data_IF_331753705407
#
_entry.id   IF_331753705407
#
_cell.length_a   1.000
_cell.length_b   1.000
_cell.length_c   1.000
_cell.angle_alpha   90.00
_cell.angle_beta   90.00
_cell.angle_gamma   90.00
#
_symmetry.space_group_name_H-M   'P 1'
#
loop_
_entity.id
_entity.type
_entity.pdbx_description
1 polymer ?
#
# COMPACT_ATOMS: atom_id res chain seq x y z
N UNK A 1 0.83 -7.71 14.70
CA UNK A 1 -0.10 -8.81 15.17
C UNK A 1 -1.24 -9.51 15.81
N UNK A 2 -2.24 -9.82 15.90
CA UNK A 2 -3.14 -9.90 16.30
C UNK A 2 -3.10 -11.55 16.86
N UNK A 3 -2.45 -12.22 18.03
CA UNK A 3 -2.72 -14.04 18.22
C UNK A 3 -4.02 -14.30 17.66
N UNK A 4 -4.88 -13.81 18.76
CA UNK A 4 -6.31 -14.33 18.57
C UNK A 4 -7.45 -13.41 18.33
N UNK A 5 -8.39 -13.82 17.76
CA UNK A 5 -9.74 -13.01 17.43
C UNK A 5 -10.59 -13.41 17.94
N UNK A 6 -11.50 -12.38 18.78
CA UNK A 6 -12.72 -12.55 19.68
C UNK A 6 -13.36 -13.62 19.03
N UNK A 7 -13.99 -13.38 18.16
CA UNK A 7 -14.82 -14.34 17.44
C UNK A 7 -14.54 -15.36 16.32
N UNK A 8 -13.30 -15.41 16.32
CA UNK A 8 -12.74 -16.01 15.50
C UNK A 8 -12.46 -15.68 14.07
N UNK A 9 -11.50 -16.29 13.08
CA UNK A 9 -11.06 -15.41 11.75
C UNK A 9 -12.06 -15.37 10.89
N UNK A 10 -13.08 -16.52 10.94
CA UNK A 10 -14.29 -16.44 9.39
C UNK A 10 -15.25 -14.99 9.87
N UNK A 11 -15.89 -15.43 11.06
CA UNK A 11 -16.51 -14.61 11.74
C UNK A 11 -16.00 -13.11 11.75
N UNK A 12 -15.23 -12.98 12.07
CA UNK A 12 -14.40 -11.38 12.10
C UNK A 12 -14.88 -10.76 10.80
N UNK A 13 -14.08 -11.67 9.59
CA UNK A 13 -13.93 -11.29 8.59
C UNK A 13 -15.25 -10.82 8.00
N UNK A 14 -16.16 -11.61 8.11
CA UNK A 14 -17.99 -11.73 7.81
C UNK A 14 -18.51 -10.36 8.45
N UNK A 15 -18.02 -9.85 9.29
CA UNK A 15 -18.83 -8.67 10.47
C UNK A 15 -18.11 -7.51 9.66
N UNK A 16 -16.58 -7.78 9.23
CA UNK A 16 -15.77 -6.29 8.11
C UNK A 16 -16.55 -6.22 7.31
N UNK A 17 -16.79 -7.60 6.44
CA UNK A 17 -17.54 -7.32 4.82
C UNK A 17 -19.46 -6.86 4.94
N UNK A 18 -20.06 -6.85 6.38
CA UNK A 18 -21.17 -6.86 6.44
C UNK A 18 -21.37 -5.52 6.89
N UNK A 19 -20.64 -5.03 7.65
CA UNK A 19 -21.05 -3.92 8.82
C UNK A 19 -19.63 -2.61 8.80
N UNK A 20 -18.73 -2.78 9.88
CA UNK A 20 -17.71 -2.03 9.83
C UNK A 20 -16.45 -2.91 10.29
N UNK A 21 -14.72 -2.78 11.03
CA UNK A 21 -14.43 -3.22 11.17
C UNK A 21 -13.01 -2.60 11.49
N UNK A 22 -11.88 -2.32 12.72
CA UNK A 22 -11.10 -1.96 12.87
C UNK A 22 -10.07 -2.30 12.88
N UNK A 23 -8.94 -1.69 13.01
CA UNK A 23 -7.46 -2.38 12.43
C UNK A 23 -6.66 -1.62 12.92
N UNK A 24 -5.45 -2.77 13.85
CA UNK A 24 -4.52 -1.81 13.94
C UNK A 24 -2.95 -1.80 13.14
N UNK A 25 -3.18 -0.66 12.54
CA UNK A 25 -1.90 -1.11 10.82
C UNK A 25 -0.90 -0.26 11.00
N UNK A 26 -0.35 -0.02 12.75
CA UNK A 26 1.32 0.14 13.39
C UNK A 26 2.29 -0.48 12.72
N UNK A 27 2.19 -1.51 12.09
CA UNK A 27 3.11 -2.39 11.98
C UNK A 27 3.26 -1.67 10.21
N UNK A 28 2.57 -1.10 9.64
CA UNK A 28 3.06 -0.53 8.18
C UNK A 28 3.65 0.74 8.66
N UNK A 29 5.12 0.79 7.41
CA UNK A 29 5.65 1.66 7.24
C UNK A 29 5.36 2.67 6.72
N UNK A 30 5.43 4.02 6.93
CA UNK A 30 5.51 4.78 5.81
C UNK A 30 6.78 5.76 5.27
N UNK A 31 6.54 6.63 4.10
CA UNK A 31 7.53 6.84 3.20
C UNK A 31 6.93 8.40 2.79
N UNK A 32 7.45 9.53 3.11
CA UNK A 32 7.63 10.88 1.96
C UNK A 32 8.60 10.90 1.12
N UNK A 33 8.06 10.97 0.09
CA UNK A 33 9.13 11.18 -1.51
C UNK A 33 8.41 12.64 -1.90
N UNK A 34 9.50 13.63 -2.33
CA UNK A 34 9.17 14.72 -2.87
C UNK A 34 9.09 14.55 -4.48
N UNK A 35 8.18 14.66 -5.30
CA UNK A 35 7.53 14.28 -6.33
C UNK A 35 8.58 15.21 -7.43
N UNK A 36 8.94 14.45 -8.45
CA UNK A 36 10.07 15.40 -9.01
C UNK A 36 10.24 14.12 -10.12
N UNK A 37 10.79 14.43 -11.54
CA UNK A 37 11.51 13.75 -12.50
C UNK A 37 11.80 12.35 -12.03
N UNK A 38 12.75 12.91 -11.39
CA UNK A 38 14.10 11.94 -11.32
C UNK A 38 13.65 11.34 -9.85
N UNK A 39 12.66 11.50 -9.00
CA UNK A 39 12.22 10.58 -8.00
C UNK A 39 10.74 9.20 -8.38
N UNK A 40 10.57 9.96 -9.28
CA UNK A 40 9.28 9.39 -10.21
C UNK A 40 10.34 8.31 -10.79
N UNK A 41 10.94 8.61 -11.39
CA UNK A 41 12.04 7.76 -12.97
C UNK A 41 12.77 6.69 -11.68
N UNK A 42 13.06 6.91 -10.64
CA UNK A 42 13.78 6.11 -9.82
C UNK A 42 12.63 5.12 -8.84
N UNK A 43 11.76 5.89 -8.74
CA UNK A 43 10.60 4.48 -8.21
C UNK A 43 9.86 3.53 -9.56
N UNK A 44 9.83 4.36 -10.52
CA UNK A 44 9.25 3.49 -11.47
C UNK A 44 10.24 1.78 -12.01
N UNK A 45 11.66 2.32 -11.53
CA UNK A 45 12.47 0.88 -11.47
C UNK A 45 12.38 -0.09 -10.90
N UNK A 46 11.68 0.13 -9.37
CA UNK A 46 11.44 -0.77 -9.06
C UNK A 46 9.80 -0.60 -8.43
N UNK A 47 8.93 -0.22 -9.13
CA UNK A 47 7.67 -0.60 -9.02
C UNK A 47 7.04 -0.41 -10.59
N UNK A 48 6.16 -1.69 -10.42
CA UNK A 48 5.57 -1.69 -12.08
C UNK A 48 4.09 -1.08 -11.86
N UNK A 49 4.19 0.13 -12.31
CA UNK A 49 3.49 1.40 -12.04
C UNK A 49 3.39 2.68 -12.81
N UNK A 50 2.64 3.44 -13.70
CA UNK A 50 3.01 4.40 -14.15
C UNK A 50 2.77 5.85 -13.07
N UNK A 51 3.51 5.86 -13.07
CA UNK A 51 3.38 7.58 -11.51
C UNK A 51 3.02 8.62 -12.04
N UNK A 52 3.51 8.70 -13.31
CA UNK A 52 3.49 10.22 -13.51
C UNK A 52 2.10 10.06 -13.97
N UNK A 53 1.36 9.14 -14.65
CA UNK A 53 -0.05 9.55 -15.06
C UNK A 53 -1.06 9.72 -13.59
N UNK A 54 -0.54 8.67 -11.99
CA UNK A 54 -1.49 8.94 -11.25
C UNK A 54 -1.85 10.40 -10.47
N UNK A 55 -2.63 11.05 -10.91
CA UNK A 55 -3.87 11.82 -10.45
C UNK A 55 -3.26 12.49 -9.19
N UNK A 56 -3.49 13.55 -8.92
CA UNK A 56 -3.28 14.05 -7.35
C UNK A 56 -4.41 13.75 -6.19
N UNK A 57 -4.47 12.86 -5.45
CA UNK A 57 -5.42 12.47 -4.55
C UNK A 57 -5.76 11.37 -4.73
N UNK A 58 -5.34 10.25 -5.77
CA UNK A 58 -5.28 9.25 -6.10
C UNK A 58 -4.30 8.11 -5.06
N UNK A 59 -4.52 7.24 -4.93
CA UNK A 59 -3.81 6.24 -4.45
C UNK A 59 -3.96 4.17 -5.28
N UNK A 60 -2.94 4.00 -5.74
CA UNK A 60 -2.89 2.66 -6.37
C UNK A 60 -1.73 1.50 -5.96
N UNK A 61 -2.51 0.50 -5.71
CA UNK A 61 -2.12 -0.72 -4.89
C UNK A 61 -0.80 -1.38 -5.88
N UNK A 62 -0.19 -1.43 -4.87
CA UNK A 62 1.42 -2.02 -5.90
C UNK A 62 2.33 -2.79 -5.34
N UNK A 63 3.67 -3.31 -5.79
CA UNK A 63 4.55 -3.90 -5.04
C UNK A 63 5.90 -3.38 -5.60
N UNK A 64 6.99 -3.69 -4.42
CA UNK A 64 8.12 -3.51 -4.60
C UNK A 64 8.80 -4.83 -5.08
N UNK A 65 9.33 -4.50 -6.58
CA UNK A 65 10.17 -5.53 -7.43
C UNK A 65 11.59 -5.70 -6.70
N UNK A 66 12.22 -6.71 -6.70
CA UNK A 66 14.09 -7.25 -6.74
C UNK A 66 14.17 -7.04 -8.33
N UNK A 67 15.65 -7.01 -8.56
CA UNK A 67 16.14 -6.94 -9.68
C UNK A 67 15.61 -8.25 -10.82
N UNK A 68 15.59 -9.83 -10.10
CA UNK A 68 14.75 -10.68 -10.77
C UNK A 68 13.51 -10.46 -11.00
N UNK A 69 12.70 -9.20 -10.95
CA UNK A 69 11.13 -9.27 -10.64
C UNK A 69 10.24 -9.90 -9.51
N UNK A 70 11.27 -10.42 -8.49
CA UNK A 70 9.92 -11.06 -7.51
C UNK A 70 9.54 -9.54 -6.64
N UNK A 71 8.62 -10.13 -6.11
CA UNK A 71 8.39 -8.99 -5.27
C UNK A 71 8.54 -9.30 -3.45
N UNK A 72 9.60 -8.22 -3.36
CA UNK A 72 9.41 -7.77 -2.08
C UNK A 72 8.94 -7.34 -1.06
N UNK A 73 7.78 -6.82 -1.41
CA UNK A 73 6.85 -5.81 -0.12
C UNK A 73 5.66 -5.46 -1.75
N UNK A 74 4.63 -5.58 -0.60
CA UNK A 74 2.91 -4.88 -1.58
C UNK A 74 2.92 -3.51 -0.54
N UNK A 75 2.94 -2.43 -1.46
CA UNK A 75 2.34 -1.27 -1.33
C UNK A 75 1.18 -0.37 -1.50
N UNK A 76 1.01 0.88 -1.36
CA UNK A 76 0.03 1.55 -1.62
C UNK A 76 0.74 2.67 -1.62
N UNK A 77 0.56 3.45 -3.01
CA UNK A 77 1.20 4.41 -3.34
C UNK A 77 -0.23 5.90 -3.50
N UNK A 78 -0.05 6.80 -2.56
CA UNK A 78 -0.74 7.68 -2.61
C UNK A 78 -0.29 9.00 -3.05
N UNK A 79 -0.71 9.92 -4.02
CA UNK A 79 -0.31 11.07 -4.62
C UNK A 79 -0.87 12.38 -3.86
N UNK A 80 -0.51 13.30 -3.21
CA UNK A 80 -0.69 14.29 -2.21
C UNK A 80 -0.75 15.15 -2.85
N UNK A 81 -1.77 16.11 -2.67
CA UNK A 81 -1.57 17.88 -2.99
C UNK A 81 -1.06 18.43 -1.31
N UNK A 82 0.50 19.17 -1.37
CA UNK A 82 1.16 19.30 -0.19
C UNK A 82 1.15 20.79 -0.81
#
# INVERSE_FOLDING_TARGET
MPINFSLGIIKEHQHTRSKCGLFDISHMGQMLIPVNKKNIKQLEIVIPQNLQTLAISRSVYSFILNAQGGIVDDIIISKLKI
#
